data_IF_891206840916
#
_entry.id   IF_891206840916
#
_cell.length_a   1.000
_cell.length_b   1.000
_cell.length_c   1.000
_cell.angle_alpha   90.00
_cell.angle_beta   90.00
_cell.angle_gamma   90.00
#
_symmetry.space_group_name_H-M   'P 1'
#
loop_
_entity.id
_entity.type
_entity.pdbx_description
1 polymer ?
#
# COMPACT_ATOMS: atom_id res chain seq x y z
N UNK A 1 22.29 15.36 23.32
CA UNK A 1 21.26 16.25 22.52
C UNK A 1 19.89 15.30 22.21
N UNK A 2 18.73 15.60 22.60
CA UNK A 2 17.47 15.06 22.92
C UNK A 2 16.95 15.74 21.00
N UNK A 3 17.18 14.61 20.03
CA UNK A 3 16.98 15.29 19.31
C UNK A 3 15.14 15.51 18.59
N UNK A 4 15.59 16.68 18.02
CA UNK A 4 14.20 18.06 17.27
C UNK A 4 13.14 17.23 16.63
N UNK A 5 12.19 16.48 18.42
CA UNK A 5 11.44 15.22 18.29
C UNK A 5 10.30 16.19 18.07
N UNK A 6 8.80 16.25 17.31
CA UNK A 6 7.75 16.66 17.54
C UNK A 6 6.87 15.23 17.74
N UNK A 7 5.73 15.39 18.93
CA UNK A 7 5.01 14.19 18.91
C UNK A 7 3.31 15.27 18.69
N UNK A 8 2.79 14.36 17.72
CA UNK A 8 1.53 15.23 17.52
C UNK A 8 0.70 14.33 18.14
N UNK A 9 -0.76 14.36 18.95
CA UNK A 9 -1.40 13.23 19.45
C UNK A 9 -3.03 13.98 19.36
N UNK A 10 -3.12 14.90 18.68
CA UNK A 10 -4.45 16.02 18.00
C UNK A 10 -4.04 16.94 16.88
N UNK A 11 -5.12 17.34 16.48
CA UNK A 11 -5.18 18.02 15.32
C UNK A 11 -4.95 19.65 15.20
N UNK A 12 -4.11 19.70 16.38
CA UNK A 12 -3.34 21.04 16.70
C UNK A 12 -2.29 21.70 15.42
N UNK A 13 -2.72 22.25 14.40
CA UNK A 13 -1.84 22.89 13.68
C UNK A 13 -1.04 24.24 14.47
N UNK A 14 -1.41 24.27 15.29
CA UNK A 14 -0.60 25.89 15.46
C UNK A 14 0.24 25.15 16.22
N UNK A 15 1.55 26.31 15.76
CA UNK A 15 2.97 26.34 16.81
C UNK A 15 3.55 25.25 16.05
N UNK A 16 3.24 24.61 15.34
CA UNK A 16 4.18 23.57 14.95
C UNK A 16 5.17 23.92 14.17
N UNK A 17 6.19 23.00 15.15
CA UNK A 17 8.03 23.20 14.95
C UNK A 17 8.57 22.81 13.82
N UNK A 18 8.73 23.60 12.86
CA UNK A 18 8.70 23.18 11.19
C UNK A 18 10.36 22.47 11.44
N UNK A 19 11.12 22.98 12.49
CA UNK A 19 12.75 22.28 12.37
C UNK A 19 12.79 21.05 12.70
N UNK A 20 11.79 20.44 13.03
CA UNK A 20 12.00 19.34 13.58
C UNK A 20 12.61 17.98 12.49
N UNK A 21 13.40 17.93 12.82
CA UNK A 21 13.95 16.34 12.33
C UNK A 21 13.18 14.87 12.34
N UNK A 22 12.42 14.82 13.58
CA UNK A 22 11.68 13.28 13.93
C UNK A 22 10.14 14.20 14.04
N UNK A 23 9.34 13.36 13.35
CA UNK A 23 7.55 13.97 13.54
C UNK A 23 7.15 12.41 13.70
N UNK A 24 6.35 12.49 15.12
CA UNK A 24 5.14 10.93 15.46
C UNK A 24 4.00 11.87 15.16
N UNK A 25 3.09 11.44 14.30
CA UNK A 25 1.77 11.61 14.45
C UNK A 25 0.71 10.22 14.40
N UNK A 26 0.26 10.58 15.78
CA UNK A 26 -0.25 9.24 16.15
C UNK A 26 -2.54 10.20 15.92
N UNK A 27 -2.93 9.57 15.31
CA UNK A 27 -4.12 10.18 14.50
C UNK A 27 -5.31 8.89 14.54
N UNK A 28 -4.48 7.87 15.20
CA UNK A 28 -5.94 6.93 15.37
C UNK A 28 -6.76 6.60 15.89
N UNK A 29 -7.07 7.29 16.88
CA UNK A 29 -7.90 7.80 17.91
C UNK A 29 -9.22 9.17 17.10
N UNK A 30 -8.80 9.30 16.56
CA UNK A 30 -9.81 11.03 16.00
C UNK A 30 -10.04 10.78 14.84
N UNK A 31 -11.39 11.42 15.28
CA UNK A 31 -12.82 11.26 14.55
C UNK A 31 -12.37 12.84 13.48
N UNK A 32 -11.24 12.74 12.69
CA UNK A 32 -10.67 13.71 11.33
C UNK A 32 -12.10 13.89 10.83
N UNK A 33 -12.80 14.92 10.68
CA UNK A 33 -13.68 15.65 8.87
C UNK A 33 -12.53 15.86 7.98
N UNK A 34 -12.71 15.36 6.62
CA UNK A 34 -11.98 15.28 6.04
C UNK A 34 -11.33 17.29 5.60
N UNK A 35 -11.70 18.13 5.94
CA UNK A 35 -11.22 18.88 5.35
C UNK A 35 -9.61 19.34 6.11
N UNK A 36 -10.24 18.98 7.88
CA UNK A 36 -9.41 18.73 8.84
C UNK A 36 -8.10 17.88 8.75
N UNK A 37 -8.25 17.20 7.73
CA UNK A 37 -7.36 15.85 7.34
C UNK A 37 -6.20 16.60 6.22
N UNK A 38 -6.67 17.49 5.27
CA UNK A 38 -6.68 18.12 4.14
C UNK A 38 -5.35 19.16 4.66
N UNK A 39 -6.04 20.09 5.62
CA UNK A 39 -5.04 21.02 6.10
C UNK A 39 -3.71 20.37 6.80
N UNK A 40 -4.15 19.50 7.97
CA UNK A 40 -3.24 18.96 8.55
C UNK A 40 -1.91 18.38 7.71
N UNK A 41 -2.22 17.36 7.10
CA UNK A 41 -1.45 17.12 6.11
C UNK A 41 -0.76 18.00 5.28
N UNK A 42 -1.21 19.35 4.09
CA UNK A 42 -0.39 20.51 4.01
C UNK A 42 0.68 21.07 4.63
N UNK A 43 0.20 20.97 6.20
CA UNK A 43 1.31 21.17 6.92
C UNK A 43 2.78 20.38 6.61
N UNK A 44 2.74 19.41 6.40
CA UNK A 44 3.99 18.17 6.29
C UNK A 44 4.89 19.02 5.49
N UNK A 45 4.49 19.34 4.36
CA UNK A 45 5.58 19.90 3.01
C UNK A 45 5.96 20.76 3.81
N UNK A 46 6.01 21.72 4.96
CA UNK A 46 6.60 22.91 5.50
C UNK A 46 8.06 21.57 6.64
N UNK A 47 7.69 20.67 6.63
CA UNK A 47 9.13 20.22 7.61
C UNK A 47 10.65 19.93 6.95
N UNK A 48 11.53 21.30 6.34
CA UNK A 48 12.05 20.36 5.41
C UNK A 48 13.65 20.06 5.93
N UNK A 49 13.91 19.78 7.47
CA UNK A 49 14.91 18.97 7.93
C UNK A 49 14.27 17.71 8.21
N UNK A 50 12.77 17.12 7.72
CA UNK A 50 12.60 15.90 8.35
C UNK A 50 13.54 14.41 7.93
N UNK A 51 13.65 14.29 8.44
CA UNK A 51 15.16 12.81 8.81
C UNK A 51 13.58 11.24 9.20
N UNK A 52 13.01 11.75 9.74
CA UNK A 52 11.72 10.46 10.76
C UNK A 52 10.23 11.06 10.26
N UNK A 53 9.82 10.19 9.62
CA UNK A 53 8.51 10.26 9.97
C UNK A 53 7.65 9.42 9.98
N UNK A 54 6.69 9.39 11.23
CA UNK A 54 5.80 8.26 11.68
C UNK A 54 4.48 8.85 11.70
N UNK A 55 3.48 8.04 10.72
CA UNK A 55 1.97 8.26 11.14
C UNK A 55 1.20 7.02 11.13
N UNK A 56 0.34 7.11 12.16
CA UNK A 56 -0.67 6.42 12.60
C UNK A 56 -2.09 6.62 12.26
N UNK A 57 -2.75 6.05 11.15
CA UNK A 57 -4.20 6.58 11.29
C UNK A 57 -4.87 5.08 11.50
N UNK A 58 -4.52 4.21 11.02
CA UNK A 58 -5.38 3.20 11.06
C UNK A 58 -6.41 2.71 12.25
N UNK A 59 -7.19 1.35 12.24
CA UNK A 59 -7.60 1.59 13.05
C UNK A 59 -8.99 2.13 13.86
N UNK A 60 -9.09 3.32 13.03
CA UNK A 60 -10.13 3.97 13.37
C UNK A 60 -12.03 3.27 13.09
N UNK A 61 -11.97 2.54 14.27
CA UNK A 61 -13.74 1.78 14.55
C UNK A 61 -14.91 2.47 14.24
N UNK A 62 -14.14 4.10 14.64
CA UNK A 62 -15.16 5.25 15.15
C UNK A 62 -15.54 6.07 13.85
N UNK A 63 -14.89 5.82 12.84
CA UNK A 63 -15.23 6.46 11.82
C UNK A 63 -15.83 6.27 10.66
N UNK A 64 -17.33 7.02 10.57
CA UNK A 64 -17.90 6.73 9.62
C UNK A 64 -17.13 7.15 8.40
N UNK A 65 -16.94 6.47 7.69
CA UNK A 65 -16.25 6.39 6.38
C UNK A 65 -17.42 6.48 5.13
N UNK A 66 -17.94 7.45 4.37
CA UNK A 66 -18.31 7.96 3.47
C UNK A 66 -15.93 7.47 2.00
N UNK A 67 -16.69 7.78 1.56
CA UNK A 67 -15.24 8.10 0.48
C UNK A 67 -14.17 9.16 0.87
N UNK A 68 -14.80 10.12 1.55
CA UNK A 68 -14.35 11.54 1.61
C UNK A 68 -12.82 11.39 2.32
N UNK A 69 -12.84 10.43 3.19
CA UNK A 69 -11.46 10.32 4.34
C UNK A 69 -10.46 9.68 3.44
N UNK A 70 -10.39 9.54 1.89
CA UNK A 70 -9.28 9.36 0.98
C UNK A 70 -8.81 10.59 0.43
N UNK A 71 -9.47 11.35 0.19
CA UNK A 71 -9.11 12.94 0.10
C UNK A 71 -7.85 13.17 0.84
N UNK A 72 -7.81 13.43 2.45
CA UNK A 72 -6.66 13.60 3.41
C UNK A 72 -5.11 12.96 3.05
N UNK A 73 -5.99 11.51 2.35
CA UNK A 73 -4.52 10.31 2.36
C UNK A 73 -3.70 11.29 1.06
N UNK A 74 -4.83 12.00 -0.08
CA UNK A 74 -4.11 12.09 -0.98
C UNK A 74 -3.04 13.51 -0.63
N UNK A 75 -3.09 14.04 0.16
CA UNK A 75 -2.75 15.28 0.20
C UNK A 75 -1.34 14.86 1.19
N UNK A 76 -1.44 13.62 1.75
CA UNK A 76 -0.41 13.01 2.52
C UNK A 76 0.68 13.24 1.45
N UNK A 77 0.12 12.29 0.33
CA UNK A 77 1.10 12.20 -0.52
C UNK A 77 1.86 13.33 -1.20
N UNK A 78 1.26 14.28 -1.46
CA UNK A 78 1.63 15.77 -2.05
C UNK A 78 1.75 16.25 -0.96
N UNK A 79 2.66 16.16 0.21
CA UNK A 79 3.26 16.84 1.70
C UNK A 79 4.90 15.57 1.22
N UNK A 80 4.49 14.21 1.20
CA UNK A 80 5.59 13.47 1.01
C UNK A 80 6.84 13.86 0.06
N UNK A 81 6.49 14.53 -0.93
CA UNK A 81 6.92 14.73 -2.09
C UNK A 81 7.84 15.75 -2.04
N UNK A 82 7.48 17.02 -0.84
CA UNK A 82 8.60 17.67 -0.10
C UNK A 82 9.40 17.42 0.94
N UNK A 83 9.44 16.00 1.51
CA UNK A 83 10.42 16.09 2.74
C UNK A 83 11.63 15.13 1.51
N UNK A 84 12.25 15.71 0.93
CA UNK A 84 13.67 15.33 0.11
C UNK A 84 14.82 14.90 1.30
N UNK A 85 14.85 15.00 2.48
CA UNK A 85 15.41 14.92 3.42
C UNK A 85 15.09 13.41 4.18
N UNK A 86 14.10 12.67 4.09
CA UNK A 86 13.26 11.83 4.66
C UNK A 86 14.50 10.82 4.41
N UNK A 87 14.95 10.07 5.78
CA UNK A 87 15.77 8.82 5.64
C UNK A 87 14.41 7.27 6.34
N UNK A 88 13.45 7.55 7.06
CA UNK A 88 12.69 6.97 7.98
C UNK A 88 11.33 7.47 7.91
N UNK A 89 10.84 6.46 7.06
CA UNK A 89 9.16 6.36 7.08
C UNK A 89 8.37 4.70 7.52
N UNK A 90 7.46 5.66 8.21
CA UNK A 90 6.50 4.32 8.92
C UNK A 90 5.00 4.89 8.84
N UNK A 91 4.22 4.41 7.66
CA UNK A 91 2.53 4.75 7.97
C UNK A 91 1.50 3.79 8.22
N UNK A 92 1.01 4.08 9.09
CA UNK A 92 0.11 2.97 8.81
C UNK A 92 -1.36 3.39 9.26
N UNK A 93 -2.09 2.66 8.01
CA UNK A 93 -3.17 3.03 7.25
C UNK A 93 -4.07 1.90 7.21
N UNK A 94 -4.03 0.94 7.99
CA UNK A 94 -4.76 -0.26 8.38
C UNK A 94 -6.10 0.26 8.26
N UNK A 95 -7.03 -0.62 7.98
CA UNK A 95 -8.46 -0.42 7.69
C UNK A 95 -8.99 1.15 7.24
N UNK A 96 -8.46 1.56 6.66
CA UNK A 96 -8.56 3.12 6.09
C UNK A 96 -9.73 3.20 5.03
N UNK A 97 -9.98 2.05 4.26
CA UNK A 97 -11.01 2.09 2.86
C UNK A 97 -9.64 2.66 1.74
N UNK A 98 -8.63 2.70 1.95
CA UNK A 98 -7.82 2.79 0.77
C UNK A 98 -8.22 2.03 -0.48
N UNK A 99 -8.10 2.71 -1.90
CA UNK A 99 -8.26 2.20 -3.33
C UNK A 99 -6.71 2.02 -3.90
N UNK A 100 -7.04 1.66 -5.10
CA UNK A 100 -6.14 1.76 -5.96
C UNK A 100 -5.54 3.45 -6.12
N UNK A 101 -6.29 4.08 -6.21
CA UNK A 101 -5.59 5.29 -6.93
C UNK A 101 -4.97 6.26 -5.26
N UNK A 102 -5.65 5.95 -4.40
CA UNK A 102 -4.83 6.67 -3.40
C UNK A 102 -3.26 5.93 -2.86
N UNK A 103 -3.23 4.68 -3.37
CA UNK A 103 -2.21 3.76 -3.09
C UNK A 103 -1.32 4.37 -3.99
N UNK A 104 -2.07 4.68 -5.01
CA UNK A 104 -1.03 4.61 -6.30
C UNK A 104 -0.20 6.23 -5.76
N UNK A 105 -1.06 6.90 -5.47
CA UNK A 105 -0.45 8.36 -5.04
C UNK A 105 0.73 8.30 -4.16
N UNK A 106 0.36 8.11 -3.17
CA UNK A 106 0.89 7.40 -1.89
C UNK A 106 2.22 6.69 -2.73
N UNK A 107 2.50 5.73 -3.64
CA UNK A 107 3.46 5.44 -4.53
C UNK A 107 3.89 6.03 -4.94
N UNK A 108 3.32 7.17 -5.69
CA UNK A 108 4.05 8.11 -6.45
C UNK A 108 4.84 9.27 -5.99
N UNK A 109 4.58 9.80 -4.57
CA UNK A 109 5.53 10.29 -3.72
C UNK A 109 6.35 9.65 -3.15
N UNK A 110 6.20 8.57 -2.92
CA UNK A 110 7.38 7.81 -2.32
C UNK A 110 8.24 7.82 -3.48
N UNK A 111 8.46 7.19 -4.98
CA UNK A 111 9.30 7.30 -5.57
C UNK A 111 10.09 7.73 -5.98
N UNK A 112 10.09 9.56 -5.56
CA UNK A 112 11.14 10.40 -5.21
C UNK A 112 11.77 10.56 -4.09
N UNK A 113 12.06 9.97 -3.15
CA UNK A 113 12.36 10.03 -1.77
C UNK A 113 13.88 8.98 -2.03
N UNK A 114 14.69 9.99 -2.61
CA UNK A 114 15.87 9.09 -2.95
C UNK A 114 16.88 9.06 -1.65
N UNK A 115 16.76 9.54 -0.41
CA UNK A 115 17.13 9.40 1.15
C UNK A 115 16.73 8.29 1.76
N UNK A 116 15.32 7.88 1.11
CA UNK A 116 14.98 6.70 2.08
C UNK A 116 15.57 5.88 2.45
N UNK A 117 16.00 5.61 3.56
CA UNK A 117 16.97 4.28 3.99
C UNK A 117 15.48 3.02 4.37
N UNK A 118 14.72 3.61 5.54
CA UNK A 118 13.67 2.84 5.98
C UNK A 118 12.29 3.24 5.64
N UNK A 119 11.56 2.27 4.94
CA UNK A 119 9.94 2.63 4.73
C UNK A 119 9.55 1.02 5.56
N UNK A 120 8.46 1.39 6.25
CA UNK A 120 7.17 0.82 6.80
C UNK A 120 6.38 1.20 6.37
N UNK A 121 4.99 0.55 5.65
CA UNK A 121 4.15 0.65 5.24
C UNK A 121 2.97 -0.45 5.81
N UNK A 122 1.90 -0.03 6.41
CA UNK A 122 1.12 -0.70 7.11
C UNK A 122 -0.33 -0.41 6.44
N UNK A 123 -0.76 -1.23 5.10
CA UNK A 123 -1.95 -1.10 4.73
C UNK A 123 -2.91 -2.73 4.69
N UNK A 124 -2.62 -3.09 5.05
CA UNK A 124 -3.89 -3.97 5.71
C UNK A 124 -5.36 -3.79 5.71
N UNK A 125 -6.26 -4.79 5.25
CA UNK A 125 -7.54 -4.60 5.62
C UNK A 125 -8.47 -3.11 4.69
N UNK A 126 -7.64 -3.36 3.55
CA UNK A 126 -8.18 -2.11 2.78
C UNK A 126 -8.63 -2.70 1.13
N UNK A 127 -8.86 -1.73 0.45
CA UNK A 127 -9.47 -2.39 -0.90
C UNK A 127 -8.47 -2.04 -2.02
N UNK A 128 -7.10 -2.51 -2.22
CA UNK A 128 -5.98 -2.27 -2.75
C UNK A 128 -5.96 -3.33 -3.45
N UNK A 129 -6.43 -3.59 -4.71
CA UNK A 129 -6.35 -4.03 -5.63
C UNK A 129 -4.21 -4.94 -6.17
N UNK A 130 -4.21 -6.34 -7.00
CA UNK A 130 -3.15 -6.32 -7.54
C UNK A 130 -2.77 -5.05 -8.38
N UNK A 131 -3.04 -4.45 -9.28
CA UNK A 131 -3.01 -3.65 -9.75
C UNK A 131 -2.44 -2.16 -8.92
N UNK A 132 -3.16 -1.87 -7.68
CA UNK A 132 -2.52 -0.73 -6.92
C UNK A 132 -1.17 -1.88 -6.21
N UNK A 133 -1.52 -2.44 -5.70
CA UNK A 133 0.11 -3.31 -4.92
C UNK A 133 0.97 -3.12 -5.98
N UNK A 134 0.72 -3.53 -7.30
CA UNK A 134 2.28 -3.83 -8.31
C UNK A 134 2.96 -2.57 -8.44
N UNK A 135 1.80 -1.62 -8.69
CA UNK A 135 1.63 0.03 -8.98
C UNK A 135 2.59 0.46 -7.66
N UNK A 136 2.44 0.26 -6.31
CA UNK A 136 3.36 0.77 -5.17
C UNK A 136 4.26 0.18 -4.87
N UNK A 137 4.68 -1.05 -5.38
CA UNK A 137 5.65 -1.90 -6.00
C UNK A 137 6.95 -1.62 -6.64
N UNK A 138 6.37 -0.59 -7.92
CA UNK A 138 7.24 -0.24 -8.63
C UNK A 138 7.84 1.26 -8.39
N UNK A 139 6.81 1.85 -7.76
CA UNK A 139 7.43 3.09 -7.04
C UNK A 139 8.24 3.13 -6.37
N UNK A 140 8.46 1.89 -4.96
CA UNK A 140 9.30 1.69 -4.27
C UNK A 140 10.27 1.38 -4.83
N UNK A 141 10.55 0.89 -5.55
CA UNK A 141 11.47 0.14 -6.38
C UNK A 141 12.66 1.21 -7.16
N UNK A 142 12.12 2.42 -7.05
CA UNK A 142 12.90 3.55 -7.56
C UNK A 142 13.42 4.29 -6.22
N UNK A 143 13.01 4.02 -4.83
CA UNK A 143 13.71 4.89 -3.69
C UNK A 143 15.72 4.01 -3.45
N UNK A 144 16.71 4.67 -4.52
CA UNK A 144 17.50 3.71 -4.49
C UNK A 144 18.55 3.66 -3.45
N UNK A 145 18.18 3.94 -2.28
CA UNK A 145 19.07 4.16 -1.20
C UNK A 145 18.33 3.34 0.11
N UNK A 146 17.11 2.33 -0.72
CA UNK A 146 16.09 1.78 0.64
C UNK A 146 17.18 0.56 0.86
N UNK A 147 16.79 0.42 2.34
CA UNK A 147 18.12 -0.78 2.88
C UNK A 147 16.76 -1.83 3.10
N UNK A 148 15.28 -1.03 4.20
CA UNK A 148 14.69 -1.97 4.87
C UNK A 148 13.26 -1.37 4.20
N UNK A 149 12.68 -2.66 3.85
CA UNK A 149 11.30 -2.66 3.36
C UNK A 149 10.38 -3.64 4.71
N UNK A 150 9.37 -2.89 4.83
CA UNK A 150 8.20 -3.25 5.70
C UNK A 150 6.99 -3.36 4.75
N UNK A 151 5.99 -4.42 3.93
CA UNK A 151 5.30 -4.13 3.05
C UNK A 151 3.61 -5.12 3.46
N UNK A 152 3.13 -4.52 4.90
CA UNK A 152 1.51 -4.90 4.99
C UNK A 152 0.31 -4.94 3.94
N UNK A 153 0.26 -5.82 3.32
CA UNK A 153 -1.35 -5.99 2.62
C UNK A 153 -1.70 -6.62 2.77
N UNK A 154 -1.66 -7.38 3.83
CA UNK A 154 -2.83 -8.25 4.30
C UNK A 154 -4.62 -8.50 4.09
N UNK A 155 -5.28 -8.78 4.13
CA UNK A 155 -6.85 -8.27 3.75
C UNK A 155 -7.39 -7.63 2.86
N UNK A 156 -6.45 -7.57 1.57
CA UNK A 156 -6.35 -6.56 0.38
C UNK A 156 -7.53 -7.67 -0.36
N UNK A 157 -7.79 -6.99 -1.79
CA UNK A 157 -8.80 -7.25 -2.93
C UNK A 157 -7.33 -7.56 -4.09
N UNK A 158 -6.29 -8.53 -3.99
CA UNK A 158 -4.77 -8.79 -4.49
C UNK A 158 -5.62 -10.32 -5.53
N UNK A 159 -6.24 -11.09 -5.04
CA UNK A 159 -6.99 -12.47 -5.60
C UNK A 159 -7.56 -11.71 -7.04
N UNK A 160 -8.12 -10.62 -7.09
CA UNK A 160 -8.58 -10.31 -8.38
C UNK A 160 -7.72 -9.45 -9.62
N UNK A 161 -7.00 -10.46 -10.62
CA UNK A 161 -6.10 -10.02 -11.61
C UNK A 161 -7.64 -9.85 -12.60
N UNK A 162 -7.99 -8.49 -12.68
CA UNK A 162 -8.53 -8.51 -13.94
C UNK A 162 -8.86 -9.01 -15.33
N UNK A 163 -9.25 -9.95 -15.38
CA UNK A 163 -9.15 -11.02 -16.34
C UNK A 163 -9.71 -10.09 -17.91
N UNK A 164 -8.63 -9.74 -18.43
CA UNK A 164 -8.37 -9.08 -19.72
C UNK A 164 -7.62 -9.81 -20.41
N UNK A 165 -7.28 -10.80 -20.44
CA UNK A 165 -6.45 -11.73 -21.32
C UNK A 165 -7.31 -12.94 -21.61
N UNK A 166 -8.09 -13.70 -20.90
CA UNK A 166 -8.56 -14.63 -21.02
C UNK A 166 -10.18 -14.56 -22.13
N UNK A 167 -10.16 -13.15 -22.65
CA UNK A 167 -11.39 -13.00 -23.84
C UNK A 167 -10.99 -12.97 -24.94
N UNK A 168 -9.68 -13.01 -25.42
CA UNK A 168 -9.39 -13.07 -26.68
C UNK A 168 -8.53 -14.37 -26.91
N UNK A 169 -8.60 -15.05 -26.05
CA UNK A 169 -7.93 -16.70 -26.30
C UNK A 169 -9.30 -17.76 -26.61
N UNK A 170 -10.27 -17.20 -26.59
CA UNK A 170 -11.61 -18.29 -27.21
C UNK A 170 -12.36 -17.99 -28.63
N UNK A 171 -11.59 -17.23 -29.07
CA UNK A 171 -12.30 -16.47 -30.44
C UNK A 171 -11.77 -16.79 -32.01
N UNK A 172 -10.62 -18.01 -31.57
CA UNK A 172 -9.87 -18.74 -33.07
C UNK A 172 -9.81 -20.13 -33.01
N UNK A 173 -10.77 -20.89 -32.92
CA UNK A 173 -10.88 -22.04 -33.75
C UNK A 173 -12.79 -22.37 -34.54
N UNK A 174 -12.85 -21.82 -35.64
CA UNK A 174 -13.86 -22.57 -36.14
C UNK A 174 -13.40 -23.54 -36.92
N UNK A 175 -14.58 -24.32 -37.33
CA UNK A 175 -14.61 -25.63 -38.54
C UNK A 175 -14.23 -27.00 -38.32
N UNK A 176 -14.70 -28.19 -37.92
CA UNK A 176 -15.30 -28.61 -38.63
C UNK A 176 -15.99 -30.26 -37.75
N UNK A 177 -17.02 -30.04 -37.90
CA UNK A 177 -17.59 -32.15 -37.87
C UNK A 177 -17.17 -33.33 -37.22
N UNK A 178 -17.86 -34.11 -36.56
CA UNK A 178 -19.16 -34.46 -36.71
C UNK A 178 -19.45 -36.17 -35.83
N UNK A 179 -20.49 -36.44 -35.42
CA UNK A 179 -20.73 -37.65 -34.55
C UNK A 179 -20.56 -37.96 -33.60
N UNK A 180 -22.12 -38.18 -32.65
CA UNK A 180 -22.48 -38.37 -31.36
C UNK A 180 -21.05 -39.98 -30.93
N UNK A 181 -21.31 -39.92 -29.88
CA UNK A 181 -21.40 -41.06 -28.86
C UNK A 181 -21.71 -41.04 -27.34
N UNK A 182 -22.09 -41.42 -26.93
CA UNK A 182 -22.75 -41.36 -24.85
C UNK A 182 -21.43 -42.23 -24.12
N UNK A 183 -21.49 -41.76 -23.07
CA UNK A 183 -21.11 -42.09 -21.92
C UNK A 183 -20.45 -41.24 -20.74
N UNK A 184 -21.62 -41.47 -19.78
CA UNK A 184 -21.14 -41.32 -18.00
C UNK A 184 -20.47 -39.67 -17.77
N UNK A 185 -20.53 -39.05 -16.81
CA UNK A 185 -20.33 -39.44 -15.63
C UNK A 185 -20.47 -38.52 -14.54
N UNK A 186 -20.74 -38.89 -13.16
CA UNK A 186 -21.02 -38.35 -12.01
C UNK A 186 -20.33 -36.73 -11.97
N UNK A 187 -20.99 -35.58 -11.81
CA UNK A 187 -20.61 -34.29 -11.39
C UNK A 187 -20.42 -34.14 -9.96
N UNK A 188 -19.28 -34.88 -9.37
CA UNK A 188 -19.23 -34.41 -7.65
C UNK A 188 -18.19 -33.08 -7.86
N UNK A 189 -19.30 -32.22 -7.42
CA UNK A 189 -18.72 -30.57 -6.78
C UNK A 189 -17.35 -30.81 -6.32
N UNK A 190 -15.90 -30.78 -6.78
CA UNK A 190 -15.36 -30.63 -5.90
C UNK A 190 -14.75 -29.41 -5.84
N UNK A 191 -14.33 -28.80 -4.42
CA UNK A 191 -14.23 -27.59 -4.28
C UNK A 191 -12.80 -27.46 -4.70
N UNK A 192 -12.65 -26.72 -6.49
CA UNK A 192 -11.18 -25.87 -6.61
C UNK A 192 -11.29 -24.60 -6.57
N UNK A 193 -11.49 -23.99 -5.66
CA UNK A 193 -11.22 -22.90 -5.20
C UNK A 193 -10.11 -22.08 -4.51
N UNK A 194 -9.59 -23.54 -3.79
CA UNK A 194 -8.06 -22.81 -2.84
C UNK A 194 -6.88 -22.68 -3.24
N UNK A 195 -6.30 -23.14 -4.41
CA UNK A 195 -5.47 -23.23 -5.34
C UNK A 195 -5.42 -22.00 -6.50
N UNK A 196 -6.12 -21.75 -6.94
CA UNK A 196 -6.21 -20.25 -7.95
C UNK A 196 -6.32 -19.03 -6.56
N UNK A 197 -6.72 -19.07 -5.86
CA UNK A 197 -6.05 -17.46 -5.30
C UNK A 197 -4.54 -17.37 -4.70
N UNK A 198 -3.88 -18.56 -4.77
CA UNK A 198 -2.45 -18.82 -4.02
C UNK A 198 -1.86 -18.59 -4.92
N UNK A 199 -1.71 -18.90 -6.53
CA UNK A 199 -1.09 -18.86 -7.82
C UNK A 199 -1.16 -17.25 -7.95
N UNK A 200 -2.39 -16.71 -7.76
CA UNK A 200 -2.33 -15.10 -8.32
C UNK A 200 -1.29 -13.90 -7.17
N UNK A 201 -1.80 -14.78 -5.75
CA UNK A 201 -0.90 -13.96 -4.69
C UNK A 201 0.67 -13.71 -5.26
N UNK A 202 0.91 -15.60 -5.20
CA UNK A 202 2.40 -15.34 -5.62
C UNK A 202 3.41 -14.88 -6.73
N UNK A 203 2.51 -14.95 -7.83
CA UNK A 203 2.80 -14.13 -8.72
C UNK A 203 2.79 -12.52 -8.28
N UNK A 204 2.07 -11.89 -7.51
CA UNK A 204 2.36 -10.57 -6.82
C UNK A 204 3.30 -10.69 -6.18
N UNK A 205 3.62 -11.11 -5.34
CA UNK A 205 4.85 -11.18 -4.45
C UNK A 205 5.99 -11.23 -5.04
N UNK A 206 6.26 -12.46 -6.04
CA UNK A 206 7.15 -12.23 -7.10
C UNK A 206 7.65 -10.89 -7.83
N UNK A 207 6.11 -10.24 -8.30
CA UNK A 207 6.71 -8.92 -8.76
C UNK A 207 7.17 -7.71 -7.83
N UNK A 208 7.13 -7.88 -6.91
CA UNK A 208 7.65 -6.71 -5.80
C UNK A 208 8.77 -7.18 -5.14
N UNK A 209 8.84 -8.32 -4.96
CA UNK A 209 10.45 -9.22 -4.94
C UNK A 209 11.40 -8.70 -5.69
N UNK A 210 10.99 -9.36 -7.18
CA UNK A 210 11.80 -9.10 -8.51
C UNK A 210 11.94 -7.27 -8.42
N UNK A 211 11.30 -6.18 -8.25
CA UNK A 211 11.29 -5.55 -8.00
C UNK A 211 12.38 -4.51 -7.04
N UNK A 212 12.29 -5.13 -5.86
CA UNK A 212 12.99 -4.90 -4.46
C UNK A 212 13.94 -5.78 -4.34
N UNK A 213 14.60 -6.16 -5.61
CA UNK A 213 15.89 -7.62 -5.01
C UNK A 213 17.09 -7.10 -4.25
N UNK A 214 17.35 -5.58 -4.37
CA UNK A 214 18.64 -4.93 -3.82
C UNK A 214 18.48 -4.80 -2.32
N UNK A 215 17.41 -5.06 -1.93
CA UNK A 215 17.15 -4.21 -0.36
C UNK A 215 17.72 -5.29 0.47
N UNK A 216 18.47 -4.93 1.43
CA UNK A 216 19.10 -5.74 2.62
C UNK A 216 18.41 -6.78 3.12
N UNK A 217 17.16 -5.55 3.62
CA UNK A 217 15.94 -7.29 4.46
C UNK A 217 14.83 -6.50 3.87
N UNK A 218 13.67 -7.19 3.27
CA UNK A 218 12.69 -7.24 2.83
C UNK A 218 11.48 -8.25 3.40
N UNK A 219 10.45 -7.60 4.16
CA UNK A 219 9.20 -8.47 4.60
C UNK A 219 7.83 -7.93 4.16
N UNK A 220 7.25 -9.06 3.30
CA UNK A 220 5.25 -8.80 3.07
C UNK A 220 5.08 -9.86 3.64
N UNK A 221 3.73 -9.03 4.40
CA UNK A 221 2.40 -9.85 4.78
C UNK A 221 1.90 -10.42 3.48
N UNK A 222 0.93 -10.88 3.49
CA UNK A 222 -0.37 -11.16 2.89
C UNK A 222 -1.06 -12.64 3.36
N UNK A 223 -2.45 -12.50 2.96
CA UNK A 223 -3.02 -13.68 3.96
C UNK A 223 -2.51 -14.46 5.34
N UNK A 224 -2.10 -13.67 6.32
CA UNK A 224 -2.01 -14.32 7.54
C UNK A 224 -0.21 -14.76 7.15
N UNK A 225 -0.27 -14.53 6.13
CA UNK A 225 1.61 -15.08 5.50
C UNK A 225 2.36 -14.11 6.01
N UNK A 226 3.42 -14.31 6.28
CA UNK A 226 5.00 -13.57 6.52
C UNK A 226 5.64 -14.17 5.42
N UNK A 227 6.70 -13.36 4.78
CA UNK A 227 7.54 -13.97 3.56
C UNK A 227 8.78 -12.83 4.63
N UNK A 228 9.90 -13.30 4.89
CA UNK A 228 10.82 -13.22 5.28
C UNK A 228 12.05 -13.40 4.09
N UNK A 229 12.60 -12.17 3.31
CA UNK A 229 13.87 -12.23 2.95
C UNK A 229 14.93 -11.66 3.46
N UNK A 230 16.15 -12.22 3.43
CA UNK A 230 17.68 -11.30 3.96
C UNK A 230 18.48 -11.75 2.85
N UNK A 231 18.57 -10.44 1.66
CA UNK A 231 19.94 -11.09 1.09
C UNK A 231 21.04 -10.14 1.13
#
# INVERSE_FOLDING_TARGET
MEQNQLVIEDLKIQNLNFDATKVIANLSCLSIKPQQATKYFSEFANFKNLQELRIFIGNNKKTYYGNESQYGLTYLGQALENLINIENIEINLSESKLNNEVAGSLGSAIADLHQLKVLQLILDRNKISFKGASFLASSIAKCVNLQYLYLNLDNNKLDKLENNESKQSQQFDIIHQDENEDENDEYESEDENDDYESVYYDKALKNIILKTKRLIRFEVKWNDQSRYYDY
#
